data_IF_905681223645
#
_entry.id   IF_905681223645
#
_cell.length_a   1.000
_cell.length_b   1.000
_cell.length_c   1.000
_cell.angle_alpha   90.00
_cell.angle_beta   90.00
_cell.angle_gamma   90.00
#
_symmetry.space_group_name_H-M   'P 1'
#
loop_
_entity.id
_entity.type
_entity.pdbx_description
1 polymer ?
#
# COMPACT_ATOMS: atom_id res chain seq x y z
N UNK A 1 18.60 -20.77 -4.41
CA UNK A 1 18.45 -20.14 -3.28
C UNK A 1 17.11 -19.62 -3.43
N UNK A 2 16.05 -19.44 -2.59
CA UNK A 2 15.14 -18.54 -1.94
C UNK A 2 14.76 -18.00 -0.73
N UNK A 3 15.70 -18.26 0.48
CA UNK A 3 15.50 -18.40 1.76
C UNK A 3 15.86 -16.86 2.44
N UNK A 4 14.98 -16.16 2.64
CA UNK A 4 14.92 -14.57 3.25
C UNK A 4 16.09 -13.96 3.79
N UNK A 5 16.65 -12.99 3.69
CA UNK A 5 17.88 -12.51 4.68
C UNK A 5 17.37 -12.47 5.85
N UNK A 6 18.38 -12.90 6.95
CA UNK A 6 17.81 -13.26 8.42
C UNK A 6 17.27 -11.57 8.74
N UNK A 7 18.23 -10.52 8.24
CA UNK A 7 17.26 -8.97 8.53
C UNK A 7 16.11 -8.89 8.40
N UNK A 8 15.52 -9.35 6.80
CA UNK A 8 14.01 -9.25 6.60
C UNK A 8 12.92 -10.18 7.52
N UNK A 9 13.51 -11.09 8.78
CA UNK A 9 12.80 -11.75 9.38
C UNK A 9 12.54 -11.71 10.73
N UNK A 10 13.35 -10.33 11.05
CA UNK A 10 13.11 -10.07 12.82
C UNK A 10 12.22 -9.72 12.99
N UNK A 11 11.33 -8.60 11.73
CA UNK A 11 9.93 -7.89 11.87
C UNK A 11 8.59 -8.33 11.96
N UNK A 12 8.51 -9.32 11.18
CA UNK A 12 7.69 -10.32 10.76
C UNK A 12 7.27 -11.14 12.40
N UNK A 13 9.04 -11.64 12.84
CA UNK A 13 8.63 -12.56 14.40
C UNK A 13 7.91 -11.66 15.18
N UNK A 14 8.35 -9.90 15.58
CA UNK A 14 7.52 -9.66 16.73
C UNK A 14 6.51 -9.12 16.12
N UNK A 15 5.88 -8.95 14.98
CA UNK A 15 4.23 -9.13 14.22
C UNK A 15 3.53 -10.10 14.75
N UNK A 16 4.15 -11.52 14.38
CA UNK A 16 3.55 -12.39 14.98
C UNK A 16 3.20 -12.72 16.51
N UNK A 17 4.80 -12.25 17.41
CA UNK A 17 4.26 -12.25 18.70
C UNK A 17 3.31 -11.21 19.39
N UNK A 18 3.31 -9.88 18.68
CA UNK A 18 2.15 -9.11 19.00
C UNK A 18 0.52 -10.19 19.25
N UNK A 19 0.15 -10.58 17.56
CA UNK A 19 -0.59 -10.86 16.97
C UNK A 19 -1.58 -12.46 17.71
N UNK A 20 -0.52 -12.95 18.46
CA UNK A 20 -0.69 -14.00 19.35
C UNK A 20 -0.59 -13.53 20.99
N UNK A 21 -0.91 -12.70 20.98
CA UNK A 21 -0.53 -12.09 22.74
C UNK A 21 0.92 -11.60 23.21
N UNK A 22 1.56 -11.56 22.51
CA UNK A 22 2.65 -11.39 22.88
C UNK A 22 3.85 -12.53 23.43
N UNK A 23 3.78 -13.83 23.67
CA UNK A 23 4.25 -15.18 23.32
C UNK A 23 3.70 -16.24 22.74
N UNK A 24 4.29 -16.37 22.04
CA UNK A 24 4.22 -18.26 21.54
C UNK A 24 5.45 -19.18 21.38
N UNK A 25 5.00 -20.26 21.27
CA UNK A 25 6.08 -21.80 20.80
C UNK A 25 6.85 -21.47 19.27
N UNK A 26 8.35 -21.76 19.40
CA UNK A 26 8.96 -21.12 17.95
C UNK A 26 8.32 -22.17 16.76
N UNK A 27 7.70 -23.37 17.55
CA UNK A 27 7.18 -24.06 16.26
C UNK A 27 6.07 -23.63 15.60
N UNK A 28 5.31 -22.75 16.38
CA UNK A 28 4.36 -22.17 15.20
C UNK A 28 4.81 -20.80 14.71
N UNK A 29 5.37 -20.11 14.92
CA UNK A 29 6.42 -19.03 14.43
C UNK A 29 6.80 -19.49 12.94
N UNK A 30 7.91 -20.46 12.68
CA UNK A 30 8.32 -21.12 11.76
C UNK A 30 7.36 -21.20 10.88
N UNK A 31 6.30 -21.42 10.86
CA UNK A 31 4.58 -21.90 10.27
C UNK A 31 4.21 -20.55 9.85
N UNK A 32 3.93 -19.81 10.57
CA UNK A 32 3.15 -18.51 10.08
C UNK A 32 4.15 -17.70 9.76
N UNK A 33 5.63 -17.30 9.71
CA UNK A 33 5.93 -16.81 9.10
C UNK A 33 6.34 -16.81 7.71
N UNK A 34 5.69 -17.72 6.84
CA UNK A 34 5.27 -18.27 5.54
C UNK A 34 4.52 -17.23 5.11
N UNK A 35 3.65 -16.69 5.85
CA UNK A 35 2.44 -15.78 5.12
C UNK A 35 3.40 -14.38 4.64
N UNK A 36 4.77 -13.94 5.23
CA UNK A 36 5.43 -12.83 5.22
C UNK A 36 6.31 -13.09 3.82
N UNK A 37 6.82 -14.08 3.90
CA UNK A 37 7.38 -14.62 2.10
C UNK A 37 7.21 -15.31 1.54
N UNK A 38 6.42 -14.80 0.43
CA UNK A 38 5.24 -15.35 -0.36
C UNK A 38 6.76 -15.87 -1.94
N UNK A 39 7.76 -15.16 -1.88
CA UNK A 39 9.35 -15.84 -3.08
C UNK A 39 9.70 -17.15 -2.55
N UNK A 40 9.31 -17.66 -1.41
CA UNK A 40 9.32 -19.23 -0.82
C UNK A 40 8.60 -20.03 -1.58
N UNK A 41 9.52 -21.12 -2.18
CA UNK A 41 8.70 -21.79 -3.18
C UNK A 41 7.88 -23.05 -2.85
N UNK A 42 6.77 -23.40 -3.37
CA UNK A 42 5.96 -24.85 -2.51
C UNK A 42 6.65 -25.98 -1.72
N UNK A 43 7.45 -26.42 -2.55
CA UNK A 43 8.43 -27.57 -2.01
C UNK A 43 9.16 -26.95 -0.49
N UNK A 44 9.87 -25.98 -0.80
CA UNK A 44 10.36 -25.31 0.24
C UNK A 44 9.22 -25.38 1.64
N UNK A 45 7.78 -24.73 0.81
CA UNK A 45 6.78 -24.25 1.95
C UNK A 45 6.14 -25.68 2.83
N UNK A 46 6.41 -26.82 2.40
CA UNK A 46 5.75 -28.28 2.06
C UNK A 46 6.81 -28.77 3.47
N UNK A 47 8.23 -28.65 3.16
CA UNK A 47 9.71 -28.90 3.96
C UNK A 47 9.25 -28.15 5.61
N UNK A 48 8.89 -27.15 5.46
CA UNK A 48 8.87 -26.04 6.67
C UNK A 48 7.65 -26.69 7.66
N UNK A 49 6.45 -26.69 7.03
CA UNK A 49 4.78 -27.23 7.76
C UNK A 49 5.43 -28.53 8.02
N UNK A 50 6.15 -28.83 6.97
CA UNK A 50 6.67 -30.48 8.01
C UNK A 50 7.51 -30.46 9.05
N UNK A 51 8.28 -29.45 9.17
CA UNK A 51 9.43 -29.19 10.27
C UNK A 51 10.31 -29.69 9.91
N UNK A 52 10.92 -30.26 8.53
CA UNK A 52 11.93 -30.96 7.93
C UNK A 52 13.23 -30.07 7.45
N UNK A 53 12.92 -28.85 6.87
CA UNK A 53 13.28 -27.64 6.65
C UNK A 53 14.89 -26.99 7.67
N UNK A 54 15.66 -27.50 8.08
CA UNK A 54 16.85 -27.13 8.69
C UNK A 54 17.22 -25.81 8.47
N UNK A 55 17.23 -25.61 7.31
CA UNK A 55 17.62 -23.98 6.53
C UNK A 55 17.04 -22.90 7.44
N UNK A 56 15.64 -22.96 7.38
CA UNK A 56 14.69 -22.20 7.90
C UNK A 56 15.07 -21.90 9.04
N UNK A 57 14.67 -23.08 10.21
CA UNK A 57 15.05 -23.30 11.26
C UNK A 57 16.29 -22.35 11.73
N UNK A 58 17.24 -22.92 11.28
CA UNK A 58 18.77 -21.81 11.17
C UNK A 58 18.75 -20.48 11.36
N UNK A 59 18.09 -20.18 10.02
CA UNK A 59 17.98 -18.25 9.94
C UNK A 59 16.71 -17.77 10.97
N UNK A 60 15.74 -18.33 11.08
CA UNK A 60 14.18 -18.18 11.93
C UNK A 60 15.07 -17.93 13.51
N UNK A 61 15.87 -18.51 13.89
CA UNK A 61 16.98 -18.45 15.12
C UNK A 61 17.82 -17.86 15.04
N UNK A 62 18.53 -17.86 14.37
CA UNK A 62 19.51 -16.35 13.80
C UNK A 62 18.80 -15.04 13.90
N UNK A 63 17.53 -14.61 13.39
CA UNK A 63 16.83 -13.43 13.96
C UNK A 63 16.21 -13.40 15.03
N UNK A 64 16.08 -14.56 15.94
CA UNK A 64 15.23 -14.47 17.49
C UNK A 64 16.75 -14.44 18.08
N UNK A 65 17.76 -14.60 17.84
CA UNK A 65 18.95 -14.44 18.84
C UNK A 65 19.21 -13.17 18.70
N UNK A 66 19.10 -12.48 17.27
CA UNK A 66 19.94 -10.84 17.41
C UNK A 66 18.69 -10.36 18.00
N UNK A 67 17.14 -10.56 17.74
CA UNK A 67 16.29 -9.52 18.32
C UNK A 67 16.41 -10.12 20.02
N UNK A 68 16.83 -10.84 20.23
CA UNK A 68 16.96 -11.38 21.86
C UNK A 68 18.31 -10.17 22.36
N UNK A 69 19.20 -10.11 21.50
CA UNK A 69 20.43 -9.24 21.69
C UNK A 69 20.03 -7.52 21.78
N UNK A 70 18.94 -7.47 20.98
CA UNK A 70 18.30 -6.05 20.62
C UNK A 70 17.79 -5.75 21.75
N UNK A 71 17.15 -6.84 22.80
CA UNK A 71 16.35 -6.79 24.23
C UNK A 71 14.61 -6.58 23.54
N UNK A 72 14.55 -6.82 22.24
CA UNK A 72 13.25 -6.75 22.00
C UNK A 72 12.18 -7.99 22.15
N UNK A 73 12.90 -9.29 22.37
CA UNK A 73 12.19 -10.11 22.84
C UNK A 73 12.68 -11.12 23.78
N UNK A 74 12.48 -12.06 24.71
CA UNK A 74 13.05 -12.80 25.46
C UNK A 74 12.85 -14.36 24.89
N UNK A 75 14.06 -15.40 24.97
CA UNK A 75 13.50 -16.50 24.82
C UNK A 75 13.87 -17.76 26.07
N UNK A 76 13.28 -18.30 26.11
CA UNK A 76 13.14 -19.64 27.26
C UNK A 76 12.50 -20.76 26.95
N UNK A 77 13.07 -21.84 26.97
CA UNK A 77 12.23 -23.17 26.95
C UNK A 77 11.49 -23.47 25.52
N UNK A 78 11.98 -22.84 24.32
CA UNK A 78 11.39 -23.10 23.46
C UNK A 78 10.04 -22.17 22.75
N UNK A 79 9.83 -21.12 24.26
CA UNK A 79 9.08 -20.03 23.75
C UNK A 79 9.86 -18.93 23.68
N UNK A 80 8.81 -18.15 22.91
CA UNK A 80 9.62 -16.89 22.62
C UNK A 80 8.20 -15.61 23.11
N UNK A 81 8.76 -14.64 23.68
CA UNK A 81 8.19 -13.16 24.60
C UNK A 81 8.79 -12.26 24.03
N UNK A 82 7.88 -11.48 23.62
CA UNK A 82 8.18 -9.92 22.99
C UNK A 82 8.22 -9.49 24.53
N UNK A 83 9.35 -7.97 24.55
CA UNK A 83 9.48 -7.18 25.55
C UNK A 83 8.63 -5.79 24.95
N UNK A 84 8.53 -5.39 26.07
CA UNK A 84 7.55 -3.72 25.84
C UNK A 84 8.41 -2.71 24.84
N UNK A 85 9.82 -3.00 24.51
CA UNK A 85 10.70 -2.59 23.73
C UNK A 85 10.10 -3.09 22.22
N UNK A 86 10.32 -4.12 22.18
CA UNK A 86 9.97 -5.36 20.83
C UNK A 86 8.27 -4.82 20.71
N UNK A 87 7.93 -4.49 21.39
CA UNK A 87 6.70 -4.02 21.00
C UNK A 87 6.37 -2.73 20.91
N UNK A 88 6.93 -1.78 21.05
CA UNK A 88 7.33 -0.22 20.48
C UNK A 88 7.82 -0.87 19.28
N UNK A 89 9.10 -1.81 19.04
CA UNK A 89 9.49 -1.92 17.71
C UNK A 89 8.80 -2.36 16.83
N UNK A 90 7.73 -3.89 17.06
CA UNK A 90 6.82 -3.68 16.34
C UNK A 90 5.85 -2.84 15.74
N UNK A 91 5.70 -1.84 16.68
CA UNK A 91 4.38 -0.83 16.38
C UNK A 91 5.12 0.65 15.58
N UNK A 92 6.70 0.44 15.68
CA UNK A 92 7.44 1.32 14.93
C UNK A 92 7.75 1.19 13.41
N UNK A 93 7.70 -0.24 13.63
CA UNK A 93 8.05 -0.67 12.11
C UNK A 93 6.40 -0.82 11.40
N UNK A 94 5.47 -1.02 12.46
CA UNK A 94 4.23 -1.00 12.35
C UNK A 94 3.61 0.10 11.73
N UNK A 95 4.03 1.43 12.13
CA UNK A 95 3.82 2.84 12.07
C UNK A 95 4.57 3.34 10.83
N UNK A 96 5.48 2.66 10.31
CA UNK A 96 6.03 2.54 8.73
C UNK A 96 5.38 1.72 7.70
N UNK A 97 4.00 1.42 8.31
CA UNK A 97 3.02 0.33 7.43
C UNK A 97 1.80 0.44 7.93
N UNK A 98 1.57 1.73 8.86
CA UNK A 98 0.09 1.75 9.81
C UNK A 98 0.29 3.56 9.80
N UNK A 99 -0.18 4.41 8.74
CA UNK A 99 -0.95 5.76 8.68
C UNK A 99 -1.17 5.77 10.14
N UNK A 100 -0.40 6.83 10.58
CA UNK A 100 -0.40 7.78 11.39
C UNK A 100 -1.97 7.86 11.68
N UNK A 101 -2.14 7.24 12.78
CA UNK A 101 -3.28 7.50 13.58
C UNK A 101 -3.09 9.54 14.09
N UNK A 102 -2.62 10.24 12.93
CA UNK A 102 -3.80 11.77 12.96
C UNK A 102 -5.30 11.18 13.50
N UNK A 103 -5.56 12.09 14.01
CA UNK A 103 -7.09 11.66 14.77
C UNK A 103 -7.65 11.60 13.27
N UNK A 104 -8.69 10.49 13.24
CA UNK A 104 -9.15 9.81 11.88
C UNK A 104 -10.17 10.75 11.90
N UNK A 105 -10.02 11.64 10.88
CA UNK A 105 -10.95 12.41 9.94
C UNK A 105 -11.28 11.53 8.83
N UNK A 106 -12.57 11.30 8.52
CA UNK A 106 -12.97 10.40 7.84
C UNK A 106 -12.18 10.95 6.48
N UNK A 107 -11.20 10.69 5.25
CA UNK A 107 -10.94 10.84 4.20
C UNK A 107 -12.32 11.20 3.56
N UNK A 108 -12.27 12.52 3.39
CA UNK A 108 -13.32 13.32 2.30
C UNK A 108 -12.89 13.33 1.08
N UNK A 109 -13.95 13.30 0.03
CA UNK A 109 -13.68 13.80 -1.34
C UNK A 109 -12.45 15.04 -1.76
N UNK A 110 -13.17 15.84 -0.87
CA UNK A 110 -12.10 16.95 -0.90
C UNK A 110 -10.40 16.74 -0.13
N UNK A 111 -9.98 15.59 0.81
CA UNK A 111 -9.00 15.53 1.11
C UNK A 111 -7.90 14.84 0.03
N UNK A 112 -9.41 14.06 -0.65
CA UNK A 112 -8.54 13.26 -1.56
C UNK A 112 -8.09 13.81 -3.22
N UNK A 113 -9.06 15.70 -3.33
CA UNK A 113 -8.36 15.63 -4.21
C UNK A 113 -7.41 17.10 -4.30
N UNK A 114 -6.95 17.19 -2.78
CA UNK A 114 -6.35 18.25 -2.51
C UNK A 114 -4.61 17.22 -2.42
N UNK A 115 -4.51 15.78 -2.56
CA UNK A 115 -3.78 15.03 -1.99
C UNK A 115 -3.64 14.78 -4.08
N UNK A 116 -3.99 14.65 -4.59
CA UNK A 116 -4.09 14.85 -6.26
C UNK A 116 -3.36 15.80 -6.61
N UNK A 117 -3.95 16.71 -6.15
CA UNK A 117 -3.13 18.09 -6.68
C UNK A 117 -1.94 17.95 -5.99
N UNK A 118 -1.42 17.95 -4.92
CA UNK A 118 -0.37 18.03 -4.80
C UNK A 118 0.55 16.63 -4.93
N UNK A 119 0.35 15.42 -5.69
CA UNK A 119 0.71 14.56 -6.41
C UNK A 119 1.43 15.01 -7.34
N UNK A 120 0.41 15.29 -8.23
CA UNK A 120 0.16 15.65 -9.28
C UNK A 120 1.62 16.93 -9.77
N UNK A 121 1.83 18.17 -9.12
CA UNK A 121 2.40 19.01 -8.71
C UNK A 121 3.67 18.77 -8.41
N UNK A 122 4.13 17.66 -7.46
CA UNK A 122 5.45 16.99 -7.06
C UNK A 122 5.81 15.83 -8.06
N UNK A 123 4.99 15.40 -9.07
CA UNK A 123 5.09 15.10 -10.30
C UNK A 123 5.66 15.89 -11.99
N UNK A 124 5.47 17.48 -11.73
CA UNK A 124 5.73 18.20 -12.34
C UNK A 124 4.53 18.62 -13.62
N UNK A 125 3.33 18.17 -13.27
CA UNK A 125 2.10 18.45 -13.55
C UNK A 125 1.57 19.87 -13.34
N UNK A 126 0.94 20.62 -13.96
CA UNK A 126 0.12 21.64 -13.64
C UNK A 126 -1.65 20.85 -13.51
N UNK A 127 -1.78 20.52 -12.03
CA UNK A 127 -3.01 20.10 -11.33
C UNK A 127 -3.88 21.11 -11.44
N UNK A 128 -5.16 20.75 -11.53
CA UNK A 128 -6.23 21.79 -11.03
C UNK A 128 -7.23 20.74 -10.40
N UNK A 129 -7.93 21.16 -9.72
CA UNK A 129 -9.22 20.65 -8.91
C UNK A 129 -10.65 21.60 -9.49
N UNK A 130 -11.52 20.50 -9.44
CA UNK A 130 -13.26 21.07 -9.67
C UNK A 130 -12.48 21.68 -11.41
N UNK A 131 -12.29 21.16 -11.98
CA UNK A 131 -11.99 21.61 -13.84
C UNK A 131 -13.05 21.39 -14.43
N UNK A 132 -14.60 22.27 -14.86
CA UNK A 132 -14.92 22.09 -15.80
C UNK A 132 -16.12 20.96 -15.09
N UNK A 133 -16.53 19.61 -15.28
CA UNK A 133 -17.31 18.64 -14.81
C UNK A 133 -16.52 17.75 -14.28
N UNK A 134 -14.98 17.56 -13.73
CA UNK A 134 -14.35 16.79 -13.40
C UNK A 134 -13.69 17.27 -11.88
N UNK A 135 -13.50 16.47 -11.18
CA UNK A 135 -12.94 16.45 -10.17
C UNK A 135 -11.72 17.41 -10.23
N UNK A 136 -10.67 16.30 -10.35
CA UNK A 136 -9.23 16.52 -10.81
C UNK A 136 -8.58 16.43 -11.99
N UNK A 137 -7.94 17.29 -12.38
CA UNK A 137 -7.27 17.01 -13.92
C UNK A 137 -5.43 17.48 -13.79
N UNK A 138 -4.37 16.32 -14.53
CA UNK A 138 -3.41 17.35 -14.51
C UNK A 138 -3.28 17.25 -16.25
N UNK A 139 -2.35 18.41 -16.33
CA UNK A 139 -2.09 18.88 -17.53
C UNK A 139 -0.43 18.91 -17.52
N UNK A 140 0.67 18.88 -18.50
CA UNK A 140 2.06 19.23 -19.05
C UNK A 140 2.33 20.27 -18.26
N UNK A 141 1.32 21.70 -19.03
CA UNK A 141 1.20 22.68 -18.74
C UNK A 141 0.03 23.74 -18.40
N UNK A 142 0.61 24.80 -18.10
CA UNK A 142 -1.34 25.82 -17.64
C UNK A 142 -1.47 26.17 -18.58
N UNK A 143 -0.49 26.02 -19.87
CA UNK A 143 -1.02 26.56 -21.07
C UNK A 143 -1.52 25.42 -22.30
N UNK A 144 -1.53 24.21 -21.93
CA UNK A 144 -1.38 23.01 -22.32
C UNK A 144 -3.24 23.07 -22.33
N UNK A 145 -4.02 22.86 -23.33
CA UNK A 145 -5.27 22.70 -24.07
C UNK A 145 -5.86 21.32 -23.13
N UNK A 146 -5.04 20.24 -23.33
CA UNK A 146 -5.44 19.22 -23.36
C UNK A 146 -4.72 18.45 -22.16
N UNK A 147 -5.84 17.96 -21.22
CA UNK A 147 -6.07 16.93 -19.63
C UNK A 147 -5.36 15.77 -20.34
N UNK A 148 -4.17 15.44 -19.58
CA UNK A 148 -3.13 14.19 -19.70
C UNK A 148 -3.71 13.32 -18.96
N UNK A 149 -4.27 13.47 -17.23
CA UNK A 149 -4.92 12.99 -16.52
C UNK A 149 -6.18 13.87 -16.00
N UNK A 150 -7.06 12.68 -15.99
CA UNK A 150 -8.50 12.84 -15.21
C UNK A 150 -8.59 11.90 -14.40
N UNK A 151 -9.14 12.73 -13.20
CA UNK A 151 -10.16 11.74 -11.76
C UNK A 151 -11.33 12.10 -11.56
N UNK A 152 -12.01 11.04 -10.89
CA UNK A 152 -13.21 11.30 -10.38
C UNK A 152 -13.07 10.64 -9.35
N UNK A 153 -13.36 10.90 -8.00
CA UNK A 153 -13.06 10.98 -6.71
C UNK A 153 -14.69 10.57 -5.94
N UNK A 154 -14.62 9.16 -5.42
CA UNK A 154 -16.33 8.97 -5.52
C UNK A 154 -15.80 8.33 -3.83
N UNK A 155 -16.63 9.31 -3.11
CA UNK A 155 -17.17 8.55 -1.52
C UNK A 155 -18.13 8.05 -1.30
N UNK A 156 -19.57 8.37 -1.71
CA UNK A 156 -20.70 7.83 -1.89
C UNK A 156 -21.51 8.62 -3.31
N UNK A 157 -21.74 8.00 -4.16
CA UNK A 157 -22.51 8.19 -5.35
C UNK A 157 -22.84 7.24 -6.51
N UNK A 158 -22.99 7.64 -7.46
CA UNK A 158 -23.41 6.89 -8.57
C UNK A 158 -21.77 6.38 -9.87
N UNK A 159 -21.77 5.28 -9.35
CA UNK A 159 -20.35 5.25 -9.96
C UNK A 159 -20.86 4.94 -11.97
N UNK A 160 -22.02 4.90 -12.25
CA UNK A 160 -21.80 4.91 -13.86
C UNK A 160 -21.66 6.15 -14.39
N UNK A 161 -22.27 7.34 -13.10
CA UNK A 161 -21.84 8.97 -14.06
C UNK A 161 -20.12 9.06 -14.14
N UNK A 162 -19.48 8.37 -12.82
CA UNK A 162 -18.09 8.28 -13.18
C UNK A 162 -17.55 8.09 -14.24
N UNK A 163 -18.08 7.07 -14.68
CA UNK A 163 -17.32 5.70 -15.51
C UNK A 163 -18.05 6.73 -17.18
N UNK A 164 -19.24 7.79 -17.11
CA UNK A 164 -19.69 8.22 -18.54
C UNK A 164 -18.25 9.57 -19.14
N UNK A 165 -18.21 10.37 -17.47
CA UNK A 165 -17.68 11.18 -17.75
C UNK A 165 -16.01 10.81 -18.20
N UNK A 166 -15.34 9.77 -17.22
CA UNK A 166 -14.06 9.47 -17.76
C UNK A 166 -14.11 8.39 -19.20
N UNK A 167 -15.36 8.20 -19.77
CA UNK A 167 -14.92 7.84 -20.84
C UNK A 167 -14.93 9.23 -22.01
N UNK A 168 -15.76 10.01 -21.57
CA UNK A 168 -15.81 11.22 -22.21
C UNK A 168 -14.54 11.62 -22.79
N UNK A 169 -13.44 11.84 -21.21
CA UNK A 169 -12.66 12.54 -21.53
C UNK A 169 -11.13 11.66 -22.08
N UNK A 170 -11.59 10.40 -22.27
CA UNK A 170 -10.69 9.56 -23.18
C UNK A 170 -10.86 10.06 -24.41
N UNK A 171 -12.37 9.21 -24.89
CA UNK A 171 -12.81 9.75 -25.97
C UNK A 171 -12.17 11.31 -26.64
N UNK A 172 -12.49 12.10 -25.84
CA UNK A 172 -12.10 13.33 -26.59
C UNK A 172 -10.80 13.80 -26.63
N UNK A 173 -9.98 13.76 -25.70
CA UNK A 173 -9.02 14.14 -25.51
C UNK A 173 -7.55 13.10 -25.30
N UNK A 174 -8.03 11.68 -25.16
CA UNK A 174 -6.57 10.72 -25.29
C UNK A 174 -6.38 10.76 -23.22
N UNK A 175 -7.21 11.56 -22.57
CA UNK A 175 -6.33 11.83 -21.07
C UNK A 175 -6.79 10.35 -20.76
N UNK A 176 -5.42 10.14 -19.53
CA UNK A 176 -5.32 8.86 -18.96
C UNK A 176 -6.82 9.00 -17.82
N UNK A 177 -7.73 8.06 -17.82
CA UNK A 177 -8.74 8.59 -16.48
C UNK A 177 -8.28 7.68 -15.48
N UNK A 178 -8.84 7.83 -14.43
CA UNK A 178 -8.44 7.66 -12.84
C UNK A 178 -10.18 7.51 -12.14
N UNK A 179 -10.58 6.45 -11.43
CA UNK A 179 -11.55 6.04 -10.74
C UNK A 179 -10.88 6.23 -9.27
N UNK A 180 -11.12 6.84 -8.52
CA UNK A 180 -10.59 6.89 -7.04
C UNK A 180 -12.10 6.63 -6.10
N UNK A 181 -11.58 5.36 -5.36
CA UNK A 181 -12.91 4.98 -4.99
C UNK A 181 -12.67 4.88 -3.09
N UNK A 182 -13.83 5.52 -2.34
CA UNK A 182 -13.12 5.45 -1.00
C UNK A 182 -13.42 3.95 -0.05
N UNK A 183 -14.12 2.68 -0.91
CA UNK A 183 -14.50 1.24 -0.31
C UNK A 183 -14.25 0.31 -1.58
N UNK A 184 -13.87 -0.89 -0.53
CA UNK A 184 -13.74 -2.46 -1.64
C UNK A 184 -14.83 -2.55 -2.06
N UNK A 185 -16.01 -2.50 -1.33
CA UNK A 185 -17.09 -2.76 -1.85
C UNK A 185 -17.13 -1.84 -3.23
N UNK A 186 -17.25 -0.18 -3.53
CA UNK A 186 -17.42 0.17 -4.66
C UNK A 186 -16.25 -0.47 -5.89
N UNK A 187 -14.93 -0.66 -5.24
CA UNK A 187 -14.40 -1.67 -6.44
C UNK A 187 -14.84 -2.59 -6.64
N UNK A 188 -15.34 -3.68 -6.38
CA UNK A 188 -15.80 -4.53 -7.07
C UNK A 188 -17.29 -4.14 -7.68
N UNK A 189 -18.20 -3.73 -7.31
CA UNK A 189 -19.14 -3.14 -8.11
C UNK A 189 -18.70 -2.18 -9.98
N UNK A 190 -17.54 -1.39 -9.48
CA UNK A 190 -16.69 -0.64 -10.67
C UNK A 190 -16.03 -1.74 -11.11
N UNK A 191 -15.64 -2.47 -10.70
CA UNK A 191 -15.37 -3.60 -11.85
C UNK A 191 -16.41 -4.77 -13.05
N UNK A 192 -17.77 -4.35 -12.05
CA UNK A 192 -18.60 -5.45 -13.16
C UNK A 192 -19.31 -4.52 -13.68
N UNK A 193 -19.33 -2.70 -13.98
CA UNK A 193 -20.16 -2.21 -14.52
C UNK A 193 -18.98 -2.07 -15.42
N UNK A 194 -17.48 -2.05 -15.14
CA UNK A 194 -16.27 -2.15 -16.35
C UNK A 194 -16.47 -2.78 -17.30
N UNK A 195 -16.90 -4.58 -17.13
CA UNK A 195 -16.89 -5.34 -17.63
C UNK A 195 -17.93 -5.69 -18.52
N UNK A 196 -19.03 -4.93 -18.17
CA UNK A 196 -20.07 -5.32 -18.85
C UNK A 196 -20.43 -3.42 -19.60
N UNK A 197 -20.48 -2.93 -18.90
CA UNK A 197 -20.66 -1.17 -20.15
C UNK A 197 -19.80 -0.47 -20.43
N UNK A 198 -18.65 -0.76 -19.84
CA UNK A 198 -17.21 0.83 -20.07
C UNK A 198 -15.95 -0.53 -20.30
N UNK A 199 -16.28 -1.67 -21.47
CA UNK A 199 -15.40 -2.43 -21.92
C UNK A 199 -14.32 -1.44 -22.54
N UNK A 200 -14.41 -0.35 -23.68
CA UNK A 200 -13.41 0.23 -24.12
C UNK A 200 -12.27 0.76 -22.88
N UNK A 201 -12.73 1.73 -21.71
CA UNK A 201 -12.29 1.74 -20.70
C UNK A 201 -11.32 1.06 -19.77
N UNK A 202 -11.81 -0.55 -20.24
CA UNK A 202 -10.91 -1.87 -19.48
C UNK A 202 -9.69 -1.24 -19.26
N UNK A 203 -8.90 -1.19 -21.14
CA UNK A 203 -7.77 -1.48 -21.19
C UNK A 203 -6.79 -0.19 -20.28
N UNK A 204 -7.94 1.38 -20.53
CA UNK A 204 -6.89 2.88 -20.33
C UNK A 204 -7.18 3.27 -18.66
N UNK A 205 -7.98 2.85 -18.38
CA UNK A 205 -8.69 3.17 -16.98
C UNK A 205 -7.97 2.58 -15.83
N UNK A 206 -7.66 3.30 -14.80
CA UNK A 206 -6.85 2.82 -13.45
C UNK A 206 -7.95 3.20 -12.32
N UNK A 207 -8.65 2.42 -11.73
CA UNK A 207 -9.00 2.17 -10.52
C UNK A 207 -8.02 2.40 -9.13
N UNK A 208 -8.17 3.25 -8.27
CA UNK A 208 -7.62 3.55 -7.02
C UNK A 208 -8.25 3.72 -5.84
N UNK A 209 -7.96 3.32 -4.65
CA UNK A 209 -8.81 3.82 -3.52
C UNK A 209 -8.26 4.91 -2.90
N UNK A 210 -8.93 5.25 -1.89
CA UNK A 210 -8.41 6.49 -1.23
C UNK A 210 -7.16 6.47 -0.01
N UNK A 211 -7.14 5.12 0.74
CA UNK A 211 -6.18 5.00 1.38
C UNK A 211 -5.12 4.60 0.12
N UNK A 212 -4.46 3.87 -0.87
CA UNK A 212 -3.95 3.92 -2.01
C UNK A 212 -2.78 5.26 -1.88
N UNK A 213 -4.27 5.96 -2.62
CA UNK A 213 -3.75 8.05 -2.66
C UNK A 213 -3.07 8.54 -1.57
N UNK A 214 -3.74 7.99 0.05
CA UNK A 214 -2.80 8.68 1.03
C UNK A 214 -1.62 7.88 1.35
N UNK A 215 -1.45 6.99 1.08
CA UNK A 215 -0.11 5.86 0.69
C UNK A 215 0.64 6.83 -0.27
N UNK A 216 0.43 7.27 -1.20
CA UNK A 216 1.34 8.09 -2.04
C UNK A 216 1.68 9.11 -1.87
N UNK A 217 0.52 9.72 -1.02
CA UNK A 217 1.03 11.10 -0.98
C UNK A 217 1.66 11.21 0.08
N UNK A 218 1.64 10.13 0.81
CA UNK A 218 2.59 10.02 2.27
C UNK A 218 3.96 10.11 2.22
N UNK A 219 4.16 9.04 0.95
CA UNK A 219 6.00 8.76 0.74
C UNK A 219 6.11 9.74 0.12
N UNK A 220 5.21 10.59 -1.17
CA UNK A 220 6.25 11.32 -1.67
C UNK A 220 6.38 12.82 -0.72
N UNK A 221 5.80 13.02 0.15
CA UNK A 221 5.91 14.12 0.91
C UNK A 221 7.13 14.37 1.35
N UNK A 222 7.80 13.06 1.87
CA UNK A 222 9.11 12.91 2.39
C UNK A 222 9.81 12.94 1.10
N UNK A 223 9.94 12.65 -0.26
CA UNK A 223 10.76 12.96 -1.40
C UNK A 223 10.70 14.27 -2.00
N UNK A 224 9.95 14.97 -2.12
CA UNK A 224 9.34 16.12 -2.72
C UNK A 224 9.85 17.20 -3.02
N UNK A 225 10.81 17.48 -1.93
CA UNK A 225 12.41 18.37 -2.54
C UNK A 225 13.38 17.45 -3.32
N UNK A 226 13.77 16.31 -2.90
CA UNK A 226 14.47 15.55 -3.63
C UNK A 226 14.34 15.77 -5.34
N UNK A 227 12.67 14.91 -5.31
CA UNK A 227 11.89 14.87 -6.76
C UNK A 227 12.16 16.33 -7.58
N UNK A 228 11.73 17.61 -6.93
CA UNK A 228 11.77 18.83 -7.37
C UNK A 228 13.27 18.83 -7.95
N UNK A 229 14.62 18.72 -7.13
CA UNK A 229 15.77 18.93 -7.51
C UNK A 229 15.65 18.26 -9.24
N UNK A 230 15.14 16.83 -9.00
CA UNK A 230 15.57 15.81 -10.48
C UNK A 230 15.03 16.55 -11.98
N UNK A 231 13.54 17.15 -11.51
CA UNK A 231 12.72 17.61 -12.41
C UNK A 231 13.29 18.83 -12.87
N UNK A 232 14.01 19.76 -12.21
CA UNK A 232 14.10 21.21 -12.19
C UNK A 232 15.64 21.58 -13.43
N UNK A 233 16.18 20.58 -13.35
CA UNK A 233 17.37 20.07 -14.17
C UNK A 233 17.44 19.24 -15.46
#
# INVERSE_FOLDING_TARGET
MSLPKTSSIEIPILQELVATGGADDVRFIYVRLLDYFPQINEKETSEIKKGTNENWRKTVQKAGKLLSEKKFLTRSRGYWTITDHGRAEADLETLGFTLSKSEIKPLSHKNIQQMLLEIGTIFGFFAVKEFEFYDVVWRESEASLRLSHVFEVQSRGNIDSAFAKLKRAYEAQRSKPFLVLSSETDLRRAQQSLTREFQDLQKVLVIITFAQIEEIHFNLKDIGEIVREFLLK
#
